data_IF_141668031461
#
_entry.id   IF_141668031461
#
_cell.length_a   1.000
_cell.length_b   1.000
_cell.length_c   1.000
_cell.angle_alpha   90.00
_cell.angle_beta   90.00
_cell.angle_gamma   90.00
#
_symmetry.space_group_name_H-M   'P 1'
#
loop_
_entity.id
_entity.type
_entity.pdbx_description
1 polymer ?
#
# COMPACT_ATOMS: atom_id res chain seq x y z
N UNK A 1 4.65 -4.86 2.15
CA UNK A 1 3.39 -4.19 2.28
C UNK A 1 3.01 -2.87 2.70
N UNK A 2 3.52 -2.31 3.88
CA UNK A 2 3.18 -0.99 4.13
C UNK A 2 3.44 0.05 2.44
N UNK A 3 4.14 0.30 1.54
CA UNK A 3 4.28 0.68 0.56
C UNK A 3 2.77 0.17 -0.59
N UNK A 4 3.18 -1.41 -0.15
CA UNK A 4 1.43 -1.43 -1.20
C UNK A 4 0.40 -1.11 -0.03
N UNK A 5 0.35 -0.91 0.66
CA UNK A 5 -0.88 0.13 1.19
C UNK A 5 -1.02 1.67 0.73
N UNK A 6 -0.22 2.17 0.74
CA UNK A 6 0.33 3.66 0.31
C UNK A 6 0.05 3.29 -1.17
N UNK A 7 0.22 2.83 -1.73
CA UNK A 7 0.07 2.90 -3.53
C UNK A 7 -1.56 2.69 -3.86
N UNK A 8 -1.97 1.55 -2.31
CA UNK A 8 -3.31 1.18 -2.61
C UNK A 8 -4.18 2.77 -2.82
N UNK A 9 -3.97 3.55 -1.69
CA UNK A 9 -4.20 4.91 -1.26
C UNK A 9 -4.27 6.00 -2.41
N UNK A 10 -3.09 5.96 -2.57
CA UNK A 10 -2.66 6.81 -4.07
C UNK A 10 -2.91 7.99 -3.65
N UNK A 11 -3.24 8.62 -4.37
CA UNK A 11 -3.71 10.43 -4.59
C UNK A 11 -4.73 10.99 -4.07
N UNK A 12 -5.96 10.27 -3.69
CA UNK A 12 -7.15 10.31 -3.16
C UNK A 12 -7.22 10.37 -1.86
N UNK A 13 -8.33 10.34 -1.32
CA UNK A 13 -9.33 9.85 -0.36
C UNK A 13 -9.64 8.75 -0.27
N UNK A 14 -9.40 7.28 0.39
CA UNK A 14 -10.01 6.05 0.68
C UNK A 14 -10.64 5.70 1.82
N UNK A 15 -11.63 4.58 1.98
CA UNK A 15 -11.85 4.20 3.42
C UNK A 15 -11.41 3.01 3.41
N UNK A 16 -11.06 2.63 4.57
CA UNK A 16 -10.44 1.82 5.25
C UNK A 16 -10.95 0.48 5.22
N UNK A 17 -12.18 0.11 4.80
CA UNK A 17 -12.32 -1.24 4.16
C UNK A 17 -12.17 -1.69 2.24
N UNK A 18 -12.04 0.04 1.54
CA UNK A 18 -11.55 0.23 0.70
C UNK A 18 -10.37 -0.08 0.42
N UNK A 19 -9.65 0.22 1.19
CA UNK A 19 -8.13 -0.17 0.41
C UNK A 19 -7.66 -2.05 1.26
N UNK A 20 -8.53 -2.40 2.09
CA UNK A 20 -8.80 -3.72 2.65
C UNK A 20 -8.96 -4.34 1.38
N UNK A 21 -10.07 -4.20 0.63
CA UNK A 21 -11.04 -4.99 -0.57
C UNK A 21 -9.55 -5.09 -1.93
N UNK A 22 -9.42 -3.60 -2.22
CA UNK A 22 -8.24 -3.79 -2.84
C UNK A 22 -6.68 -4.26 -2.98
N UNK A 23 -6.25 -4.44 -1.63
CA UNK A 23 -4.86 -5.38 -1.30
C UNK A 23 -5.57 -6.62 -1.59
N UNK A 24 -6.83 -7.28 -1.13
CA UNK A 24 -7.24 -9.02 -1.57
C UNK A 24 -7.50 -9.08 -2.45
N UNK A 25 -7.93 -8.05 -3.53
CA UNK A 25 -7.97 -8.03 -4.81
C UNK A 25 -6.56 -8.48 -5.73
N UNK A 26 -5.49 -7.81 -5.58
CA UNK A 26 -3.96 -8.03 -5.49
C UNK A 26 -3.06 -9.00 -4.91
N UNK A 27 -3.91 -9.83 -4.29
CA UNK A 27 -3.52 -11.16 -3.52
C UNK A 27 -2.62 -10.63 -2.43
N UNK A 28 -2.49 -9.84 -1.98
CA UNK A 28 -1.34 -8.57 -1.43
C UNK A 28 -1.89 -8.65 0.45
N UNK A 29 -3.21 -9.38 0.55
CA UNK A 29 -3.83 -9.42 2.27
C UNK A 29 -4.50 -10.66 2.07
N UNK A 30 -4.37 -11.14 3.54
CA UNK A 30 -4.98 -12.46 3.43
C UNK A 30 -6.06 -12.07 4.49
N UNK A 31 -5.71 -10.86 5.23
CA UNK A 31 -7.03 -10.46 6.32
C UNK A 31 -7.24 -9.35 6.62
N UNK A 32 -8.07 -8.86 6.87
CA UNK A 32 -8.23 -7.64 7.09
C UNK A 32 -7.69 -7.22 8.58
N UNK A 33 -7.49 -8.02 9.65
CA UNK A 33 -6.86 -8.20 10.99
C UNK A 33 -5.43 -7.76 10.74
N UNK A 34 -4.75 -7.53 10.00
CA UNK A 34 -3.40 -7.15 9.59
C UNK A 34 -3.17 -5.77 9.06
N UNK A 35 -4.69 -5.22 8.42
CA UNK A 35 -4.73 -4.15 7.91
C UNK A 35 -4.46 -2.72 8.67
N UNK A 36 -5.41 -2.97 10.02
CA UNK A 36 -5.77 -1.58 10.76
C UNK A 36 -4.26 -1.81 11.20
N UNK A 37 -3.88 -2.63 11.99
CA UNK A 37 -2.87 -2.02 12.94
C UNK A 37 -1.54 -1.49 11.99
N UNK A 38 -1.55 -2.26 10.62
CA UNK A 38 -0.17 -1.50 9.88
C UNK A 38 -1.21 0.18 9.39
N UNK A 39 -2.25 0.51 9.33
CA UNK A 39 -2.73 1.87 9.47
C UNK A 39 -2.36 2.40 10.01
N UNK A 40 -2.51 2.03 11.41
CA UNK A 40 -2.24 3.00 12.73
C UNK A 40 -0.71 3.20 12.62
N UNK A 41 0.02 2.29 12.37
CA UNK A 41 1.78 2.20 11.98
C UNK A 41 2.32 3.66 11.24
N UNK A 42 1.09 3.40 9.95
CA UNK A 42 1.42 4.28 8.95
C UNK A 42 0.72 5.81 9.73
N UNK A 43 -0.01 5.71 10.02
CA UNK A 43 -0.15 7.32 10.63
C UNK A 43 0.70 7.82 12.00
N UNK A 44 1.11 7.01 12.49
CA UNK A 44 1.93 7.04 13.81
C UNK A 44 3.56 7.44 12.89
N UNK A 45 3.70 7.08 11.65
CA UNK A 45 4.92 7.60 10.69
C UNK A 45 4.71 8.99 9.96
N UNK A 46 3.60 9.43 10.37
CA UNK A 46 3.58 10.54 9.71
C UNK A 46 3.16 10.28 8.05
N UNK A 47 2.80 8.95 7.44
CA UNK A 47 3.05 8.81 6.03
C UNK A 47 1.57 9.09 5.83
N UNK A 48 0.06 8.67 6.55
CA UNK A 48 -0.44 9.06 6.28
C UNK A 48 -1.95 9.93 7.60
N UNK A 49 -2.41 10.32 7.16
CA UNK A 49 -4.02 11.10 7.89
C UNK A 49 -5.13 10.98 7.69
N UNK A 50 -6.00 10.91 8.55
CA UNK A 50 -7.06 10.19 8.64
C UNK A 50 -8.06 11.42 8.86
N UNK A 51 -8.98 11.27 8.11
CA UNK A 51 -10.26 11.95 8.42
C UNK A 51 -11.89 10.86 8.79
N UNK A 52 -12.49 11.40 9.79
CA UNK A 52 -13.88 11.17 10.03
C UNK A 52 -15.10 11.50 9.02
N UNK A 53 -15.92 10.89 8.33
CA UNK A 53 -16.88 11.27 7.51
C UNK A 53 -18.11 10.90 8.47
N UNK A 54 -19.31 11.59 8.49
CA UNK A 54 -20.23 11.31 9.15
C UNK A 54 -21.32 10.18 7.94
N UNK A 55 -21.63 9.06 8.50
CA UNK A 55 -22.39 8.04 7.33
C UNK A 55 -23.93 8.22 7.63
N UNK A 56 -24.79 8.90 6.61
CA UNK A 56 -26.14 8.63 6.50
C UNK A 56 -26.68 7.90 7.38
N UNK A 57 -26.43 6.61 7.74
CA UNK A 57 -26.71 5.93 7.82
C UNK A 57 -25.28 4.65 8.58
N UNK A 58 -25.91 5.08 10.05
CA UNK A 58 -24.57 4.09 10.84
C UNK A 58 -23.17 4.46 11.46
N UNK A 59 -22.54 3.87 11.81
CA UNK A 59 -21.13 4.52 12.16
C UNK A 59 -20.09 5.36 11.23
N UNK A 60 -19.33 6.52 11.86
CA UNK A 60 -18.74 6.88 11.19
C UNK A 60 -17.53 6.25 10.48
N UNK A 61 -17.35 6.98 8.98
CA UNK A 61 -16.13 6.23 8.79
C UNK A 61 -14.89 6.30 8.74
N UNK A 62 -14.08 5.73 8.85
CA UNK A 62 -12.37 6.28 8.67
C UNK A 62 -11.98 6.78 7.41
N UNK A 63 -11.48 7.63 6.85
CA UNK A 63 -10.85 7.84 5.62
C UNK A 63 -9.43 8.10 5.71
N UNK A 64 -8.59 7.67 4.82
CA UNK A 64 -7.37 7.36 5.20
C UNK A 64 -6.64 8.61 3.59
N UNK A 65 -5.78 8.99 3.72
CA UNK A 65 -5.20 10.12 2.86
C UNK A 65 -3.62 10.17 2.87
N UNK A 66 -2.50 10.36 1.81
CA UNK A 66 -1.30 10.55 1.75
C UNK A 66 -1.06 11.57 2.19
N UNK A 67 0.53 12.04 3.10
CA UNK A 67 1.02 12.83 3.18
C UNK A 67 1.45 12.94 2.45
N UNK A 68 2.33 14.56 2.32
CA UNK A 68 3.28 15.01 1.64
C UNK A 68 4.62 14.05 1.49
N UNK A 69 4.57 13.24 2.81
CA UNK A 69 5.80 12.59 3.27
C UNK A 69 5.20 11.53 2.48
N UNK A 70 4.29 10.80 3.00
CA UNK A 70 3.75 9.60 2.29
C UNK A 70 3.68 9.30 0.96
N UNK A 71 3.58 10.19 -0.06
CA UNK A 71 3.49 10.70 -1.54
C UNK A 71 5.53 10.43 -1.58
N UNK A 72 6.39 11.34 -1.13
CA UNK A 72 7.73 11.35 -1.62
C UNK A 72 8.08 10.00 -0.91
N UNK A 73 7.90 9.17 0.52
CA UNK A 73 8.29 7.28 0.43
C UNK A 73 7.79 7.20 -0.37
N UNK A 74 6.90 6.94 -0.91
CA UNK A 74 6.14 6.12 -1.66
C UNK A 74 7.08 6.14 -3.67
N UNK A 75 7.34 7.15 -4.01
CA UNK A 75 7.84 7.85 -5.00
C UNK A 75 9.37 6.69 -5.12
N UNK A 76 10.02 7.11 -3.72
CA UNK A 76 11.08 6.77 -3.69
C UNK A 76 11.22 5.46 -3.54
N UNK A 77 10.20 4.58 -2.68
CA UNK A 77 10.35 3.37 -3.10
C UNK A 77 9.73 2.74 -4.37
N UNK A 78 9.49 3.55 -4.80
CA UNK A 78 8.59 3.20 -6.50
C UNK A 78 10.35 2.92 -7.16
N UNK A 79 11.14 3.64 -7.32
CA UNK A 79 11.94 4.06 -8.31
C UNK A 79 12.82 3.17 -7.67
N UNK A 80 13.58 2.68 -6.79
CA UNK A 80 14.12 1.64 -5.88
C UNK A 80 13.89 0.00 -6.37
N UNK A 81 12.27 0.05 -6.27
CA UNK A 81 11.55 -1.30 -6.63
C UNK A 81 11.79 -1.49 -7.86
N UNK A 82 11.60 -0.90 -8.93
CA UNK A 82 12.03 -1.08 -10.22
C UNK A 82 13.31 -1.56 -10.77
N UNK A 83 14.28 -0.81 -10.07
CA UNK A 83 15.81 -0.87 -10.61
C UNK A 83 15.76 -2.48 -10.09
N UNK A 84 15.59 -2.82 -9.02
CA UNK A 84 16.09 -4.21 -8.14
C UNK A 84 15.13 -4.89 -8.51
N UNK A 85 13.54 -4.84 -8.96
CA UNK A 85 12.59 -5.83 -9.36
C UNK A 85 13.36 -6.54 -11.11
N UNK A 86 13.64 -5.67 -11.44
CA UNK A 86 13.85 -5.68 -13.06
C UNK A 86 15.49 -6.62 -12.97
N UNK A 87 16.97 -6.18 -11.83
CA UNK A 87 17.79 -6.96 -11.80
C UNK A 87 17.46 -8.38 -11.54
N UNK A 88 16.74 -8.87 -10.50
CA UNK A 88 16.03 -9.59 -10.18
C UNK A 88 15.24 -10.65 -11.03
N UNK A 89 14.54 -9.84 -11.99
CA UNK A 89 14.15 -10.74 -13.44
C UNK A 89 15.00 -11.44 -14.07
N UNK A 90 15.86 -10.08 -14.22
CA UNK A 90 16.96 -10.72 -15.38
C UNK A 90 17.80 -11.93 -15.28
N UNK A 91 17.97 -11.83 -13.33
CA UNK A 91 19.03 -13.07 -12.79
C UNK A 91 18.45 -14.21 -13.03
N UNK A 92 17.33 -14.62 -12.83
CA UNK A 92 16.01 -15.23 -12.54
C UNK A 92 16.08 -15.93 -14.23
N UNK A 93 15.88 -15.04 -14.99
CA UNK A 93 16.14 -15.93 -16.37
C UNK A 93 17.17 -15.77 -17.28
N UNK A 94 18.04 -15.51 -16.67
CA UNK A 94 19.33 -15.74 -17.08
C UNK A 94 19.66 -17.33 -16.45
N UNK A 95 19.41 -17.99 -14.98
CA UNK A 95 19.44 -19.03 -14.80
C UNK A 95 18.66 -20.10 -15.58
N UNK A 96 17.33 -20.07 -16.06
CA UNK A 96 16.67 -21.31 -16.72
C UNK A 96 17.19 -21.29 -18.21
N UNK A 97 18.11 -20.43 -19.04
CA UNK A 97 18.62 -20.65 -20.21
C UNK A 97 19.85 -22.06 -20.69
N UNK A 98 20.29 -22.44 -19.36
CA UNK A 98 21.56 -22.94 -18.82
C UNK A 98 21.77 -23.81 -17.98
N UNK A 99 21.08 -25.39 -19.68
CA UNK A 99 21.75 -26.98 -19.20
C UNK A 99 21.95 -27.50 -20.01
N UNK A 100 22.39 -27.87 -20.58
CA UNK A 100 22.84 -28.76 -22.03
C UNK A 100 21.60 -29.97 -21.87
#
# INVERSE_FOLDING_TARGET
MEYCVLATIGDGEMYGLDIANGLQRRGLLTSEGTLYPLLARLRRNGLVKTSWRESSQGAPRRYYTLTESGQQSLAAFAEVWETFSASVTDTLNSTTGGTP
#
